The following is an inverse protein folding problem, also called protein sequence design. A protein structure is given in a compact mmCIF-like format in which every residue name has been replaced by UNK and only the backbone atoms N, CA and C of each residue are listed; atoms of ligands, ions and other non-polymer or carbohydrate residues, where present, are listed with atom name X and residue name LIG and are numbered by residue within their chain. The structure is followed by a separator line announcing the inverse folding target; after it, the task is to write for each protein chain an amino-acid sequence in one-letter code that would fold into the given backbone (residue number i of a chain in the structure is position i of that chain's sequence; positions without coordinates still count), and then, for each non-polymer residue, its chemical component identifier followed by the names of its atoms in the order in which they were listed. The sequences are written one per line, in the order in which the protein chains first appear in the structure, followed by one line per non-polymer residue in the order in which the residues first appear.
data_IF_391756624784
#
_entry.id   IF_391756624784
#
_cell.length_a   1.000
_cell.length_b   1.000
_cell.length_c   1.000
_cell.angle_alpha   90.00
_cell.angle_beta   90.00
_cell.angle_gamma   90.00
#
_symmetry.space_group_name_H-M   'P 1'
#
loop_
_entity.id
_entity.type
_entity.pdbx_description
1 polymer ?
#
# COMPACT_ATOMS: atom_id res chain seq x y z
N UNK A 1 4.34 -24.55 21.58
CA UNK A 1 5.30 -23.50 20.99
C UNK A 1 4.24 -22.39 20.51
N UNK A 2 4.40 -21.40 21.38
CA UNK A 2 3.64 -20.38 21.39
C UNK A 2 4.52 -19.32 20.28
N UNK A 3 3.83 -18.59 19.43
CA UNK A 3 4.70 -17.43 18.79
C UNK A 3 3.77 -16.19 18.88
N UNK A 4 5.37 -15.88 19.47
CA UNK A 4 5.08 -14.21 20.38
C UNK A 4 5.29 -13.52 19.14
N UNK A 5 3.29 -12.77 19.53
CA UNK A 5 3.36 -11.85 18.49
C UNK A 5 4.07 -10.41 18.98
N UNK A 6 4.93 -10.49 18.09
CA UNK A 6 5.72 -8.93 18.69
C UNK A 6 4.68 -7.59 17.74
N UNK A 7 4.22 -6.76 18.63
CA UNK A 7 3.69 -5.77 18.52
C UNK A 7 4.54 -4.75 17.79
N UNK A 8 4.35 -4.26 16.75
CA UNK A 8 5.15 -3.18 16.05
C UNK A 8 4.96 -2.17 16.48
N UNK A 9 5.61 -1.96 17.63
CA UNK A 9 5.91 -0.44 17.88
C UNK A 9 5.79 0.99 16.61
N UNK A 10 5.02 1.97 16.53
CA UNK A 10 5.24 3.22 16.14
C UNK A 10 6.33 4.19 16.05
N UNK A 11 7.18 4.21 16.87
CA UNK A 11 8.02 4.25 17.32
C UNK A 11 9.24 4.70 16.70
N UNK A 12 9.55 5.84 15.85
CA UNK A 12 10.28 5.99 14.76
C UNK A 12 11.91 5.70 15.44
N UNK A 13 12.41 4.46 15.93
CA UNK A 13 13.81 4.59 15.96
C UNK A 13 14.39 4.66 15.02
N UNK A 14 15.26 5.60 15.60
CA UNK A 14 16.64 6.27 15.15
C UNK A 14 17.61 5.41 14.73
N UNK A 15 17.99 5.39 13.64
CA UNK A 15 18.44 4.70 12.61
C UNK A 15 20.32 3.82 13.61
N UNK A 16 20.39 2.79 13.72
CA UNK A 16 20.82 2.04 14.40
C UNK A 16 22.29 2.55 13.48
N UNK A 17 23.16 3.38 14.78
CA UNK A 17 24.18 4.06 13.88
C UNK A 17 25.65 3.13 13.63
N UNK A 18 25.33 2.34 15.20
CA UNK A 18 26.53 1.08 14.81
C UNK A 18 26.61 -0.11 14.13
N UNK A 19 27.54 -0.51 13.63
CA UNK A 19 27.79 -1.39 12.00
C UNK A 19 27.53 -2.62 13.23
N UNK A 20 26.88 -3.47 12.30
CA UNK A 20 27.03 -4.67 12.75
C UNK A 20 28.65 -5.66 13.46
N UNK A 21 28.31 -6.05 14.46
CA UNK A 21 29.80 -6.12 15.16
C UNK A 21 30.79 -7.50 14.64
N UNK A 22 29.76 -8.03 14.25
CA UNK A 22 30.34 -9.35 13.51
C UNK A 22 30.95 -9.15 11.88
N UNK A 23 30.22 -7.93 11.36
CA UNK A 23 30.60 -7.26 9.81
C UNK A 23 30.61 -5.89 9.80
N UNK A 24 31.91 -5.54 10.33
CA UNK A 24 31.66 -4.03 10.23
C UNK A 24 32.26 -3.79 8.60
N UNK A 25 33.08 -4.10 7.83
CA UNK A 25 33.61 -3.84 6.72
C UNK A 25 32.48 -4.09 5.78
N UNK A 26 31.24 -4.65 6.15
CA UNK A 26 29.46 -4.70 5.40
C UNK A 26 28.60 -3.92 5.87
N UNK A 27 28.20 -3.06 6.93
CA UNK A 27 27.74 -2.23 7.22
C UNK A 27 27.58 -0.92 6.31
N UNK A 28 26.30 -0.77 6.41
CA UNK A 28 25.97 0.63 5.40
C UNK A 28 26.18 1.98 6.22
N UNK A 29 26.90 2.75 5.32
CA UNK A 29 27.20 4.41 6.32
C UNK A 29 26.35 5.49 6.19
N UNK A 30 26.07 6.20 7.11
CA UNK A 30 24.66 6.63 7.23
C UNK A 30 23.98 7.18 5.76
N UNK A 31 24.91 7.90 5.31
CA UNK A 31 24.48 8.12 3.72
C UNK A 31 23.42 7.24 2.45
N UNK A 32 24.09 5.94 2.80
CA UNK A 32 23.88 4.81 2.20
C UNK A 32 22.15 4.10 2.85
N UNK A 33 22.32 4.86 4.24
CA UNK A 33 21.14 4.12 4.71
C UNK A 33 19.96 5.16 4.55
N UNK A 34 20.02 6.48 4.65
CA UNK A 34 19.59 7.35 4.39
C UNK A 34 18.83 7.31 2.85
N UNK A 35 20.06 6.99 1.69
CA UNK A 35 19.40 6.76 0.47
C UNK A 35 18.41 5.36 0.32
N UNK A 36 19.45 4.49 1.44
CA UNK A 36 18.35 3.42 0.91
C UNK A 36 16.64 3.71 1.49
N UNK A 37 16.60 4.01 2.77
CA UNK A 37 14.97 4.72 3.12
C UNK A 37 14.00 5.37 1.85
N UNK A 38 14.87 6.23 1.39
CA UNK A 38 14.13 7.12 0.43
C UNK A 38 13.71 6.76 -0.47
N UNK A 39 14.68 5.20 -1.42
CA UNK A 39 14.42 4.39 -2.15
C UNK A 39 13.25 3.46 -1.99
N UNK A 40 13.02 2.76 -0.47
CA UNK A 40 12.17 2.23 0.03
C UNK A 40 10.36 2.78 -0.38
N UNK A 41 10.76 4.15 0.12
CA UNK A 41 9.59 4.51 0.30
C UNK A 41 8.97 5.55 -1.12
N UNK A 42 9.85 5.94 -1.99
CA UNK A 42 9.54 5.26 -3.49
C UNK A 42 9.03 4.31 -3.92
N UNK A 43 9.61 3.45 -3.84
CA UNK A 43 9.17 1.94 -4.66
C UNK A 43 7.90 1.50 -3.84
N UNK A 44 7.55 2.10 -1.94
CA UNK A 44 6.01 1.74 -1.18
C UNK A 44 4.84 2.60 -2.09
N UNK A 45 5.16 3.77 -2.32
CA UNK A 45 4.44 4.62 -3.37
C UNK A 45 4.23 4.09 -5.03
N UNK A 46 5.18 3.61 -5.86
CA UNK A 46 5.30 3.19 -6.88
C UNK A 46 4.11 1.87 -6.86
N UNK A 47 4.33 1.25 -5.92
CA UNK A 47 3.83 -0.34 -5.88
C UNK A 47 2.39 0.14 -5.59
N UNK A 48 1.86 1.03 -4.42
CA UNK A 48 0.76 1.21 -3.71
C UNK A 48 -0.25 1.91 -5.32
N UNK A 49 0.47 2.68 -6.28
CA UNK A 49 -0.24 3.38 -7.01
C UNK A 49 -0.59 1.96 -8.44
N UNK A 50 0.79 1.08 -8.69
CA UNK A 50 0.19 0.51 -9.27
C UNK A 50 -0.90 -0.50 -9.54
N UNK A 51 -1.14 -0.39 -8.36
CA UNK A 51 -2.30 -1.64 -7.88
C UNK A 51 -3.65 -0.77 -7.46
N UNK A 52 -3.64 0.62 -7.02
CA UNK A 52 -4.75 1.42 -7.61
C UNK A 52 -5.25 1.76 -8.77
N UNK A 53 -4.25 1.94 -9.52
CA UNK A 53 -4.65 2.52 -10.92
C UNK A 53 -5.77 1.58 -11.82
N UNK A 54 -5.44 0.11 -11.59
CA UNK A 54 -6.39 -0.26 -12.37
C UNK A 54 -8.16 -0.29 -11.73
N UNK A 55 -7.59 -0.26 -10.31
CA UNK A 55 -9.24 -0.26 -9.14
C UNK A 55 -10.02 0.82 -9.71
N UNK A 56 -9.38 2.22 -9.83
CA UNK A 56 -9.54 3.45 -10.26
C UNK A 56 -10.19 3.49 -11.97
N UNK A 57 -9.71 3.12 -12.59
CA UNK A 57 -10.18 2.43 -14.21
C UNK A 57 -10.83 1.79 -13.80
N UNK A 58 -11.08 0.78 -13.34
CA UNK A 58 -12.31 -0.27 -12.82
C UNK A 58 -13.87 0.46 -12.40
N UNK A 59 -13.78 1.04 -11.58
CA UNK A 59 -14.45 1.89 -11.13
C UNK A 59 -15.34 3.14 -12.07
N UNK A 60 -14.67 3.87 -12.49
CA UNK A 60 -14.93 4.68 -13.60
C UNK A 60 -15.68 4.26 -14.81
N UNK A 61 -15.09 2.82 -14.88
CA UNK A 61 -16.26 2.11 -16.08
C UNK A 61 -17.22 1.88 -15.44
N UNK A 62 -17.89 1.14 -14.24
CA UNK A 62 -18.76 0.93 -14.13
C UNK A 62 -19.80 1.77 -13.48
N UNK A 63 -18.76 3.42 -13.01
CA UNK A 63 -19.73 4.48 -12.75
C UNK A 63 -20.35 4.69 -13.94
N UNK A 64 -19.89 5.01 -15.18
CA UNK A 64 -20.26 4.68 -16.65
C UNK A 64 -21.29 4.42 -17.02
N UNK A 65 -21.43 2.71 -16.45
CA UNK A 65 -22.50 1.66 -17.01
C UNK A 65 -23.64 2.34 -15.93
N UNK A 66 -23.65 2.75 -14.92
CA UNK A 66 -24.28 2.85 -13.41
C UNK A 66 -25.19 4.43 -13.95
N UNK A 67 -24.67 5.53 -14.56
CA UNK A 67 -25.25 6.52 -14.96
C UNK A 67 -26.00 6.10 -16.36
N UNK A 68 -25.83 5.56 -17.41
CA UNK A 68 -26.29 5.01 -18.58
C UNK A 68 -27.61 3.55 -18.30
N UNK A 69 -27.35 3.37 -17.43
CA UNK A 69 -28.77 2.23 -17.13
C UNK A 69 -29.64 2.73 -16.41
N UNK A 70 -30.99 2.47 -17.00
CA UNK A 70 -31.79 2.80 -17.06
C UNK A 70 -32.87 1.61 -15.68
N UNK A 71 -32.08 0.49 -15.70
CA UNK A 71 -32.40 -0.28 -15.18
C UNK A 71 -32.34 -0.94 -13.58
N UNK A 72 -33.28 -0.69 -12.85
CA UNK A 72 -33.01 -0.60 -11.31
C UNK A 72 -32.49 -1.56 -10.85
N UNK A 73 -32.64 -2.91 -11.17
CA UNK A 73 -32.06 -4.08 -11.20
C UNK A 73 -30.33 -4.05 -11.35
N UNK A 74 -29.89 -3.83 -12.40
CA UNK A 74 -28.56 -3.52 -12.92
C UNK A 74 -28.11 -2.69 -12.20
N UNK A 75 -28.64 -1.45 -12.02
CA UNK A 75 -27.72 -0.10 -10.81
C UNK A 75 -27.60 -0.73 -9.57
N UNK A 76 -28.73 -1.36 -9.08
CA UNK A 76 -27.98 -2.20 -8.12
C UNK A 76 -26.86 -3.17 -7.79
N UNK A 77 -26.84 -3.82 -8.93
CA UNK A 77 -25.60 -4.66 -8.87
C UNK A 77 -24.62 -3.72 -9.22
N UNK A 78 -24.59 -2.53 -10.22
CA UNK A 78 -23.51 -2.32 -10.20
C UNK A 78 -22.99 -1.27 -9.13
N UNK A 79 -23.60 -0.61 -8.24
CA UNK A 79 -23.61 0.02 -6.98
C UNK A 79 -22.74 -1.02 -6.02
N UNK A 80 -23.27 -2.20 -6.00
CA UNK A 80 -22.69 -3.42 -4.85
C UNK A 80 -21.09 -3.66 -5.69
N UNK A 81 -20.69 -3.87 -6.94
CA UNK A 81 -19.52 -3.85 -7.37
C UNK A 81 -18.56 -2.70 -7.53
N UNK A 82 -19.26 -1.39 -7.62
CA UNK A 82 -18.32 -0.19 -6.99
C UNK A 82 -17.66 -0.37 -5.76
N UNK A 83 -18.68 -0.47 -4.79
CA UNK A 83 -18.44 -0.64 -3.12
C UNK A 83 -17.56 -1.72 -3.17
N UNK A 84 -17.67 -3.01 -3.45
CA UNK A 84 -16.54 -3.35 -3.62
C UNK A 84 -15.53 -3.41 -3.92
N UNK A 85 -15.27 -2.39 -5.20
CA UNK A 85 -13.61 -1.35 -5.64
C UNK A 85 -13.25 -0.63 -4.69
N UNK A 86 -14.24 0.20 -3.85
CA UNK A 86 -14.24 1.17 -3.13
C UNK A 86 -13.17 0.46 -2.11
N UNK A 87 -13.58 -0.60 -1.40
CA UNK A 87 -13.20 -1.65 -0.41
C UNK A 87 -11.87 -2.01 -0.68
N UNK A 88 -12.13 -2.39 -1.65
CA UNK A 88 -10.22 -2.83 -2.00
C UNK A 88 -9.42 -1.97 -2.21
N UNK A 89 -9.96 -0.70 -3.21
CA UNK A 89 -8.64 0.54 -2.76
C UNK A 89 -8.73 0.98 -1.28
N UNK A 90 -9.47 1.11 -0.55
CA UNK A 90 -9.14 1.13 0.98
C UNK A 90 -8.35 0.27 1.71
N UNK A 91 -8.18 -0.88 1.19
CA UNK A 91 -7.31 -1.97 1.80
C UNK A 91 -6.11 -1.34 1.50
N UNK A 92 -5.88 -1.35 -0.26
CA UNK A 92 -4.34 -0.86 -1.03
C UNK A 92 -3.53 0.33 -0.67
N UNK A 93 -4.70 1.03 0.11
CA UNK A 93 -4.56 2.26 0.44
C UNK A 93 -3.93 2.20 2.58
N UNK A 94 -4.12 1.44 2.98
CA UNK A 94 -4.08 1.19 4.45
C UNK A 94 -2.70 -0.10 4.37
N UNK A 95 -2.72 -0.59 3.13
CA UNK A 95 -1.53 -1.30 3.22
C UNK A 95 -0.07 -0.33 2.78
N UNK A 96 -0.22 0.97 2.47
CA UNK A 96 1.03 1.27 1.34
C UNK A 96 1.07 3.01 1.50
N UNK A 97 0.31 2.88 2.68
CA UNK A 97 0.07 4.28 3.51
C UNK A 97 0.88 4.38 4.69
#
# INVERSE_FOLDING_TARGET
MSVATVEHSSVAIPPLENPCPDLPCWSLNREQKERGLTFLERTRKELGERQLQPLRSRRAKLQAQYTKSDCNAERKRLSREINRIDANAQDVLSRWS
#
